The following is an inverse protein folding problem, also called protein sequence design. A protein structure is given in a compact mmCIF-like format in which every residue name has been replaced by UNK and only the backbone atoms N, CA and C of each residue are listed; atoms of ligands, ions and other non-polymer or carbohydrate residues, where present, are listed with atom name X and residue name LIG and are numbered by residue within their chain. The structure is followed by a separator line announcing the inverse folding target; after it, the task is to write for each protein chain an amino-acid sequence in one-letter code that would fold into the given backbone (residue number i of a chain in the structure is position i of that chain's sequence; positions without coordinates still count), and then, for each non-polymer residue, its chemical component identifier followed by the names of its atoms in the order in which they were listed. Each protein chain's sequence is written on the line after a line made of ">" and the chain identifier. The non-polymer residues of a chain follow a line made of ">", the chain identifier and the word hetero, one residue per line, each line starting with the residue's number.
data_IF_430106221667
#
_entry.id   IF_430106221667
#
_cell.length_a   1.000
_cell.length_b   1.000
_cell.length_c   1.000
_cell.angle_alpha   90.00
_cell.angle_beta   90.00
_cell.angle_gamma   90.00
#
_symmetry.space_group_name_H-M   'P 1'
#
loop_
_entity.id
_entity.type
_entity.pdbx_description
1 polymer ?
#
# COMPACT_ATOMS: atom_id res chain seq x y z
N UNK A 1 49.20 51.06 -6.25
CA UNK A 1 48.01 50.47 -5.41
C UNK A 1 47.94 49.18 -5.77
N UNK A 2 47.37 48.34 -4.63
CA UNK A 2 47.21 46.56 -5.02
C UNK A 2 46.29 46.74 -4.70
N UNK A 3 45.20 46.20 -5.42
CA UNK A 3 43.36 46.35 -5.44
C UNK A 3 43.30 44.61 -5.24
N UNK A 4 42.76 44.38 -3.75
CA UNK A 4 42.67 43.18 -3.61
C UNK A 4 41.52 42.33 -3.48
N UNK A 5 41.37 41.52 -4.40
CA UNK A 5 40.42 40.90 -4.98
C UNK A 5 39.39 40.65 -4.23
N UNK A 6 38.46 40.52 -3.20
CA UNK A 6 37.53 39.76 -2.43
C UNK A 6 36.67 38.52 -2.69
N UNK A 7 37.27 37.50 -3.26
CA UNK A 7 36.20 36.67 -3.52
C UNK A 7 35.27 35.91 -2.19
N UNK A 8 34.11 35.80 -2.64
CA UNK A 8 32.83 35.67 -2.21
C UNK A 8 32.68 34.25 -2.56
N UNK A 9 32.91 32.93 -1.79
CA UNK A 9 32.40 31.95 -1.83
C UNK A 9 31.08 31.81 -1.29
N UNK A 10 30.28 31.66 -2.26
CA UNK A 10 28.73 31.64 -2.12
C UNK A 10 28.68 29.74 -1.78
N UNK A 11 28.50 30.03 -0.14
CA UNK A 11 28.39 28.29 0.19
C UNK A 11 26.37 27.89 -0.29
N UNK A 12 26.82 27.39 -1.29
CA UNK A 12 25.01 26.66 -1.74
C UNK A 12 24.71 25.67 -0.47
N UNK A 13 24.29 25.60 0.57
CA UNK A 13 23.18 24.76 1.49
C UNK A 13 22.42 23.89 0.23
N UNK A 14 22.74 22.97 0.31
CA UNK A 14 21.33 21.94 -0.60
C UNK A 14 20.77 21.73 0.65
N UNK A 15 19.33 22.39 1.32
CA UNK A 15 18.79 21.92 1.74
C UNK A 15 18.05 20.20 0.93
N UNK A 16 18.62 19.61 1.17
CA UNK A 16 17.42 18.06 0.85
C UNK A 16 16.45 18.35 1.68
N UNK A 17 15.46 18.54 1.18
CA UNK A 17 13.79 18.59 1.55
C UNK A 17 13.72 16.92 1.78
N UNK A 18 14.01 16.33 2.71
CA UNK A 18 13.80 14.92 3.26
C UNK A 18 12.01 14.90 2.39
N UNK A 19 11.69 13.98 1.48
CA UNK A 19 10.34 13.62 1.23
C UNK A 19 9.80 12.47 1.91
N UNK A 20 8.93 13.12 2.53
CA UNK A 20 7.92 12.28 3.77
C UNK A 20 7.34 11.09 2.87
N UNK A 21 7.99 10.11 3.20
CA UNK A 21 7.62 8.43 2.35
C UNK A 21 5.92 8.24 2.75
N UNK A 22 5.26 8.24 1.59
CA UNK A 22 3.84 7.91 1.32
C UNK A 22 3.48 6.81 1.81
N UNK A 23 2.86 6.44 2.83
CA UNK A 23 2.11 4.91 3.56
C UNK A 23 0.97 5.08 3.45
N UNK A 24 0.53 4.02 3.96
CA UNK A 24 -1.02 3.14 3.61
C UNK A 24 -2.22 4.15 4.29
N UNK A 25 -1.42 4.95 5.67
CA UNK A 25 -2.24 5.94 6.45
C UNK A 25 -2.33 6.98 5.60
N UNK A 26 -1.65 7.20 4.69
CA UNK A 26 -1.62 9.01 4.17
C UNK A 26 -3.06 8.92 2.43
N UNK A 27 -3.91 7.99 3.17
CA UNK A 27 -5.22 8.21 1.95
C UNK A 27 -4.86 7.75 0.68
N UNK A 28 -4.51 6.56 0.69
CA UNK A 28 -3.85 6.00 -0.38
C UNK A 28 -4.66 5.20 -1.65
N UNK A 29 -6.29 5.06 -1.28
CA UNK A 29 -6.98 4.58 -1.70
C UNK A 29 -8.65 5.55 -1.50
N UNK A 30 -9.35 4.75 -2.48
CA UNK A 30 -10.93 5.92 -1.96
C UNK A 30 -11.92 4.93 -1.57
N UNK A 31 -13.09 5.04 -0.89
CA UNK A 31 -14.16 4.26 -0.30
C UNK A 31 -14.61 3.67 -1.41
N UNK A 32 -14.81 4.26 -2.86
CA UNK A 32 -15.35 3.43 -4.00
C UNK A 32 -14.52 2.20 -4.31
N UNK A 33 -13.42 2.24 -4.38
CA UNK A 33 -12.22 1.49 -4.37
C UNK A 33 -12.18 0.31 -3.40
N UNK A 34 -12.15 0.57 -2.35
CA UNK A 34 -12.51 -0.46 -1.49
C UNK A 34 -13.76 -0.96 -1.35
N UNK A 35 -14.96 0.10 -1.61
CA UNK A 35 -16.39 -1.56 -1.98
C UNK A 35 -16.55 -2.12 -2.68
N UNK A 36 -15.77 -1.66 -3.88
CA UNK A 36 -15.22 -3.06 -5.00
C UNK A 36 -14.50 -4.02 -5.02
N UNK A 37 -13.68 -3.78 -4.17
CA UNK A 37 -12.35 -4.96 -3.41
C UNK A 37 -12.93 -5.56 -2.58
N UNK A 38 -14.21 -5.09 -1.16
CA UNK A 38 -15.01 -6.13 -0.95
C UNK A 38 -15.59 -6.94 -1.64
N UNK A 39 -16.65 -6.25 -2.65
CA UNK A 39 -17.37 -7.47 -3.73
C UNK A 39 -16.03 -8.36 -4.05
N UNK A 40 -15.26 -8.17 -4.72
CA UNK A 40 -14.47 -9.14 -5.07
C UNK A 40 -13.93 -10.22 -4.02
N UNK A 41 -13.47 -9.82 -2.83
CA UNK A 41 -13.44 -10.31 -1.72
C UNK A 41 -14.75 -11.57 -1.39
N UNK A 42 -15.76 -11.06 -1.30
CA UNK A 42 -17.18 -11.50 -1.28
C UNK A 42 -17.27 -12.78 -1.67
N UNK A 43 -16.64 -12.79 -3.49
CA UNK A 43 -16.24 -14.39 -3.81
C UNK A 43 -15.62 -15.06 -4.48
N UNK A 44 -13.82 -14.21 -3.81
CA UNK A 44 -13.14 -15.23 -3.80
C UNK A 44 -12.08 -15.21 -2.51
N UNK A 45 -12.24 -14.20 -1.75
CA UNK A 45 -10.96 -14.35 -0.87
C UNK A 45 -12.07 -14.97 0.47
N UNK A 46 -12.68 -14.07 1.08
CA UNK A 46 -13.68 -15.28 2.37
C UNK A 46 -13.75 -16.49 2.95
N UNK A 47 -13.72 -17.45 1.71
CA UNK A 47 -14.16 -18.89 1.88
C UNK A 47 -12.67 -19.13 2.69
N UNK A 48 -11.43 -18.43 2.58
CA UNK A 48 -10.27 -19.10 3.33
C UNK A 48 -10.02 -17.80 4.48
N UNK A 49 -10.12 -16.90 4.23
CA UNK A 49 -9.89 -15.86 5.06
C UNK A 49 -10.45 -15.16 5.95
N UNK A 50 -11.85 -15.65 5.91
CA UNK A 50 -12.83 -15.49 6.65
C UNK A 50 -13.76 -13.77 6.44
N UNK A 51 -14.89 -13.80 6.49
CA UNK A 51 -15.90 -12.52 6.43
C UNK A 51 -14.85 -11.34 7.36
N UNK A 52 -14.61 -10.25 7.00
CA UNK A 52 -13.84 -9.28 7.00
C UNK A 52 -12.64 -9.56 7.52
N UNK A 53 -12.14 -10.44 6.42
CA UNK A 53 -10.33 -11.07 6.54
C UNK A 53 -9.80 -10.74 7.71
N UNK A 54 -10.78 -11.87 8.63
CA UNK A 54 -9.90 -12.03 9.74
C UNK A 54 -9.45 -13.60 10.07
N UNK A 55 -9.22 -13.94 9.06
CA UNK A 55 -9.19 -15.60 9.02
C UNK A 55 -10.21 -16.49 9.12
N UNK A 56 -9.59 -17.47 8.76
CA UNK A 56 -10.63 -18.83 9.00
C UNK A 56 -9.90 -19.78 8.67
N UNK A 57 -10.35 -21.73 8.34
CA UNK A 57 -9.57 -22.99 8.89
C UNK A 57 -8.54 -22.51 7.52
N UNK A 58 -8.36 -22.04 6.52
CA UNK A 58 -7.87 -22.66 5.34
C UNK A 58 -7.10 -21.23 5.27
N UNK A 59 -7.27 -20.09 5.61
CA UNK A 59 -6.27 -18.77 5.54
C UNK A 59 -5.58 -17.80 6.43
N UNK A 60 -5.16 -17.28 6.37
CA UNK A 60 -4.50 -16.65 7.67
C UNK A 60 -5.52 -14.79 7.74
N UNK A 61 -5.07 -14.51 9.08
CA UNK A 61 -5.68 -13.17 8.52
C UNK A 61 -5.12 -12.12 7.75
N UNK A 62 -5.58 -11.14 7.44
CA UNK A 62 -5.13 -9.98 6.30
C UNK A 62 -5.37 -8.85 7.34
N UNK A 63 -5.90 -9.24 8.01
CA UNK A 63 -6.13 -7.71 9.64
C UNK A 63 -5.56 -8.09 10.56
N UNK A 64 -5.03 -7.38 11.71
CA UNK A 64 -4.48 -6.76 13.10
C UNK A 64 -3.29 -6.65 12.82
N UNK A 65 -2.39 -6.66 14.01
CA UNK A 65 -1.48 -6.72 14.55
C UNK A 65 -0.19 -7.88 13.56
N UNK A 66 -0.63 -9.05 13.52
CA UNK A 66 0.26 -9.88 13.18
C UNK A 66 0.45 -9.97 11.35
N UNK A 67 -1.23 -9.54 10.76
CA UNK A 67 -0.52 -9.18 9.50
C UNK A 67 0.39 -7.86 9.34
N UNK A 68 -0.06 -7.12 9.77
CA UNK A 68 0.47 -5.45 9.47
C UNK A 68 2.04 -5.79 10.19
N UNK A 69 2.23 -6.62 11.30
CA UNK A 69 3.80 -7.00 11.32
C UNK A 69 4.37 -7.29 10.08
N UNK A 70 4.16 -8.61 9.53
CA UNK A 70 4.55 -9.34 8.39
C UNK A 70 5.06 -8.32 7.28
N UNK A 71 3.77 -7.40 6.94
CA UNK A 71 3.78 -6.44 5.62
C UNK A 71 4.83 -5.06 5.94
N UNK A 72 5.11 -4.65 7.18
CA UNK A 72 5.33 -3.39 7.48
C UNK A 72 6.56 -2.71 7.24
N UNK A 73 7.52 -3.69 6.50
CA UNK A 73 8.56 -3.19 5.83
C UNK A 73 8.75 -3.22 4.48
N UNK A 74 7.85 -3.47 4.09
CA UNK A 74 7.69 -3.85 1.97
C UNK A 74 6.85 -2.88 1.70
N UNK A 75 7.13 -2.55 0.79
CA UNK A 75 6.07 -1.58 -0.15
C UNK A 75 4.24 -2.40 -0.66
N UNK A 76 3.66 -1.63 -1.03
CA UNK A 76 2.47 -2.08 -1.02
C UNK A 76 2.22 -3.25 -1.93
N UNK A 77 3.16 -2.20 -3.19
CA UNK A 77 3.29 -3.58 -4.66
C UNK A 77 3.53 -4.76 -4.21
N UNK A 78 4.14 -5.39 -3.15
CA UNK A 78 4.14 -6.61 -2.54
C UNK A 78 2.90 -7.34 -2.69
N UNK A 79 2.15 -6.74 -1.62
CA UNK A 79 0.98 -7.14 -1.25
C UNK A 79 0.29 -7.15 -2.41
N UNK A 80 0.23 -6.67 -3.28
CA UNK A 80 -0.59 -6.69 -4.54
C UNK A 80 0.14 -7.45 -5.60
N UNK A 81 0.93 -7.13 -5.55
CA UNK A 81 1.80 -8.78 -6.89
C UNK A 81 1.44 -10.25 -6.17
N UNK A 82 1.28 -10.53 -4.89
CA UNK A 82 0.86 -11.81 -4.52
C UNK A 82 -0.10 -12.03 -4.88
N UNK A 83 -1.32 -11.18 -4.01
CA UNK A 83 -2.49 -11.56 -4.38
C UNK A 83 -2.82 -11.41 -5.95
N UNK A 84 -2.37 -10.95 -7.22
CA UNK A 84 -2.55 -11.08 -8.79
C UNK A 84 -1.87 -12.47 -8.69
N UNK A 85 -1.15 -12.60 -7.84
CA UNK A 85 -0.29 -14.17 -8.66
C UNK A 85 -0.43 -15.07 -8.29
N UNK A 86 -0.30 -15.34 -6.82
CA UNK A 86 -0.69 -16.36 -6.05
C UNK A 86 -2.38 -16.66 -5.28
N UNK A 87 -2.82 -15.46 -5.55
CA UNK A 87 -4.50 -15.72 -4.93
C UNK A 87 -5.65 -15.45 -5.89
N UNK A 88 -6.72 -16.15 -5.84
CA UNK A 88 -6.41 -17.94 -4.73
C UNK A 88 -6.05 -18.61 -5.85
N UNK A 89 -5.39 -19.35 -4.77
CA UNK A 89 -4.84 -20.50 -4.78
C UNK A 89 -5.04 -21.82 -5.99
N UNK A 90 -6.03 -21.87 -6.10
CA UNK A 90 -6.91 -22.64 -6.90
C UNK A 90 -6.98 -21.89 -8.31
N UNK A 91 -6.84 -20.42 -8.17
CA UNK A 91 -7.09 -19.95 -9.95
C UNK A 91 -5.87 -18.84 -9.69
N UNK A 92 -4.51 -19.03 -9.60
CA UNK A 92 -3.54 -18.47 -9.27
C UNK A 92 -3.14 -17.35 -10.47
N UNK A 93 -3.54 -15.92 -10.85
CA UNK A 93 -3.13 -15.27 -11.42
C UNK A 93 -4.35 -14.72 -13.00
N UNK A 94 -5.56 -14.94 -11.81
CA UNK A 94 -7.02 -14.86 -12.53
C UNK A 94 -7.27 -13.75 -12.07
N UNK A 95 -6.77 -12.86 -11.41
CA UNK A 95 -7.40 -11.74 -10.67
C UNK A 95 -7.02 -10.10 -11.59
N UNK A 96 -7.72 -9.44 -12.31
CA UNK A 96 -7.25 -8.43 -13.22
C UNK A 96 -6.56 -7.49 -12.15
N UNK A 97 -5.91 -6.71 -12.75
CA UNK A 97 -4.83 -5.47 -11.83
C UNK A 97 -5.76 -4.64 -11.02
N UNK A 98 -6.54 -3.93 -11.40
CA UNK A 98 -7.90 -3.60 -11.50
C UNK A 98 -8.53 -4.30 -9.75
N UNK A 99 -9.08 -5.30 -9.89
CA UNK A 99 -9.75 -6.12 -9.05
C UNK A 99 -8.85 -6.13 -7.46
N UNK A 100 -7.02 -6.81 -8.01
CA UNK A 100 -5.82 -6.90 -6.96
C UNK A 100 -5.71 -5.73 -5.94
N UNK A 101 -6.01 -4.51 -7.05
CA UNK A 101 -5.47 -3.05 -6.22
C UNK A 101 -7.22 -3.14 -5.33
N UNK A 102 -8.03 -2.96 -5.96
CA UNK A 102 -9.65 -3.29 -5.43
C UNK A 102 -9.54 -3.78 -3.60
N UNK A 103 -8.95 -5.18 -3.83
CA UNK A 103 -9.15 -5.93 -2.62
C UNK A 103 -8.10 -5.69 -2.03
N UNK A 104 -6.83 -4.80 -2.20
CA UNK A 104 -5.62 -4.00 -1.55
C UNK A 104 -6.40 -2.81 -0.82
N UNK A 105 -6.71 -2.50 -1.27
CA UNK A 105 -7.62 -1.10 -0.74
C UNK A 105 -8.93 -1.76 0.49
N UNK A 106 -9.65 -2.82 -0.44
CA UNK A 106 -10.64 -3.11 0.96
C UNK A 106 -9.94 -3.67 2.17
N UNK A 107 -8.53 -4.22 2.28
CA UNK A 107 -7.88 -5.00 3.13
C UNK A 107 -7.12 -3.58 4.43
N UNK A 108 -6.92 -2.26 3.23
CA UNK A 108 -6.37 -1.72 4.22
C UNK A 108 -7.61 -0.80 4.78
N UNK A 109 -8.74 -1.02 3.90
CA UNK A 109 -9.92 -0.17 5.14
C UNK A 109 -10.36 -1.25 5.96
N UNK A 110 -10.19 -2.55 6.11
CA UNK A 110 -10.55 -3.65 7.28
C UNK A 110 -9.51 -3.27 8.12
N UNK A 111 -7.72 -2.33 7.67
CA UNK A 111 -6.90 -2.16 8.81
C UNK A 111 -7.33 -0.70 9.05
N UNK A 112 -8.03 -0.09 9.07
CA UNK A 112 -8.89 1.46 9.65
C UNK A 112 -7.66 2.13 8.85
N UNK A 113 -6.85 1.98 8.00
CA UNK A 113 -6.59 2.93 7.60
C UNK A 113 -7.46 4.17 6.68
N UNK A 114 -7.13 5.43 6.35
CA UNK A 114 -8.02 6.49 6.19
C UNK A 114 -8.05 5.95 4.17
N UNK A 115 -9.46 6.71 4.25
CA UNK A 115 -9.49 6.55 2.42
C UNK A 115 -9.20 8.02 2.13
N UNK A 116 -9.09 8.32 1.01
CA UNK A 116 -8.54 9.45 0.20
C UNK A 116 -9.12 9.61 -1.11
N UNK A 117 -8.58 10.76 -1.49
CA UNK A 117 -9.43 11.11 -2.71
C UNK A 117 -9.14 10.68 -4.15
N UNK A 118 -7.85 9.68 -4.16
CA UNK A 118 -7.18 8.90 -5.06
C UNK A 118 -7.77 7.76 -5.04
N UNK A 119 -7.70 6.97 -5.97
CA UNK A 119 -7.51 5.46 -6.02
C UNK A 119 -6.31 5.13 -5.92
N UNK A 120 -6.07 3.82 -5.53
CA UNK A 120 -4.66 3.11 -5.26
C UNK A 120 -4.16 2.63 -6.61
N UNK A 121 -3.27 3.05 -7.33
CA UNK A 121 -2.65 2.69 -8.28
C UNK A 121 -2.38 1.09 -8.92
N UNK A 122 -2.73 0.70 -9.83
CA UNK A 122 -2.77 -0.86 -10.62
C UNK A 122 -1.55 -1.49 -11.02
N UNK A 123 -0.42 0.10 -10.84
CA UNK A 123 0.86 -0.37 -11.62
C UNK A 123 1.64 -0.94 -10.47
N UNK A 124 2.38 -1.82 -10.04
CA UNK A 124 3.82 -2.33 -9.64
C UNK A 124 4.55 -0.89 -8.65
N UNK A 125 5.07 -0.48 -10.14
CA UNK A 125 5.80 0.58 -9.91
C UNK A 125 5.50 1.55 -9.14
N UNK A 126 4.14 2.34 -9.06
CA UNK A 126 3.56 3.22 -8.89
C UNK A 126 3.10 2.51 -7.18
N UNK A 127 3.06 1.51 -7.05
CA UNK A 127 2.65 1.34 -5.63
C UNK A 127 3.69 0.88 -4.80
N UNK A 128 5.20 0.83 -5.59
CA UNK A 128 6.46 0.75 -4.83
C UNK A 128 6.78 1.79 -4.08
N UNK A 129 5.65 2.91 -4.25
CA UNK A 129 6.32 4.25 -3.77
C UNK A 129 5.57 4.00 -3.21
N UNK A 130 4.58 3.42 -1.87
CA UNK A 130 3.67 3.59 -0.79
C UNK A 130 4.20 2.38 -0.08
N UNK A 131 4.43 2.77 1.22
CA UNK A 131 5.02 1.87 2.41
C UNK A 131 4.16 1.45 3.13
N UNK A 132 3.91 -0.24 3.00
CA UNK A 132 3.09 -0.42 4.67
C UNK A 132 3.56 -0.52 5.47
N UNK A 133 2.85 0.41 6.29
CA UNK A 133 3.55 -0.09 7.82
C UNK A 133 2.12 -0.18 9.04
N UNK A 134 2.43 -0.51 9.87
CA UNK A 134 1.88 -0.97 11.15
C UNK A 134 1.67 0.50 11.79
N UNK A 135 2.50 1.13 11.92
CA UNK A 135 2.69 2.58 12.68
C UNK A 135 1.68 3.39 12.12
N UNK A 136 0.81 4.05 12.50
CA UNK A 136 -0.10 5.39 12.10
C UNK A 136 1.04 6.21 12.62
N UNK A 137 1.16 7.33 11.72
CA UNK A 137 2.20 8.76 12.14
C UNK A 137 0.99 9.57 13.19
#
# INVERSE_FOLDING_TARGET
>A
MKVAAVIWAACLTCVIAGQAQTTVWSGVYTESQAYRGEKVADTTCIGCHGPGMDGGDSGPKLVGEVFLANWSTQPVSELFDWIREAMPPEAAGTLSKDDAAAVVAYICKQNQMPAGKQALPIESEELRLIQMTAVKP
#
